data_IF_697198987043
#
_entry.id   IF_697198987043
#
_cell.length_a   1.000
_cell.length_b   1.000
_cell.length_c   1.000
_cell.angle_alpha   90.00
_cell.angle_beta   90.00
_cell.angle_gamma   90.00
#
_symmetry.space_group_name_H-M   'P 1'
#
loop_
_entity.id
_entity.type
_entity.pdbx_description
1 polymer ?
#
# COMPACT_ATOMS: atom_id res chain seq x y z
N UNK A 1 -14.71 28.61 -1.69
CA UNK A 1 -14.12 28.16 -3.03
C UNK A 1 -15.02 27.08 -3.73
N UNK A 2 -15.34 27.54 -4.80
CA UNK A 2 -16.15 26.79 -5.67
C UNK A 2 -16.09 25.42 -6.08
N UNK A 3 -16.56 24.29 -5.44
CA UNK A 3 -15.90 23.00 -6.26
C UNK A 3 -16.55 23.02 -7.37
N UNK A 4 -15.95 23.12 -8.70
CA UNK A 4 -16.89 22.67 -10.20
C UNK A 4 -16.27 21.19 -9.98
N UNK A 5 -17.59 20.33 -9.32
CA UNK A 5 -17.37 18.86 -10.08
C UNK A 5 -17.12 18.66 -11.17
N UNK A 6 -16.10 18.44 -11.95
CA UNK A 6 -15.99 18.51 -13.17
C UNK A 6 -16.29 17.24 -13.45
N UNK A 7 -17.56 17.02 -15.00
CA UNK A 7 -18.25 15.88 -15.10
C UNK A 7 -17.23 15.05 -15.98
N UNK A 8 -16.00 15.16 -16.11
CA UNK A 8 -15.04 14.37 -16.34
C UNK A 8 -14.45 14.06 -14.90
N UNK A 9 -14.25 14.09 -14.11
CA UNK A 9 -13.77 13.72 -13.11
C UNK A 9 -14.33 12.73 -12.46
N UNK A 10 -16.06 13.29 -12.21
CA UNK A 10 -16.82 12.20 -12.04
C UNK A 10 -17.26 11.17 -12.87
N UNK A 11 -17.13 10.95 -14.33
CA UNK A 11 -17.03 10.19 -14.84
C UNK A 11 -15.71 9.28 -15.31
N UNK A 12 -14.68 9.72 -15.14
CA UNK A 12 -13.58 8.87 -14.87
C UNK A 12 -13.13 8.29 -13.28
N UNK A 13 -13.87 8.75 -12.67
CA UNK A 13 -14.13 8.25 -11.03
C UNK A 13 -14.96 7.05 -11.30
N UNK A 14 -16.05 7.16 -11.58
CA UNK A 14 -16.51 5.79 -12.18
C UNK A 14 -16.26 4.91 -13.05
N UNK A 15 -15.80 5.14 -13.50
CA UNK A 15 -14.85 4.22 -14.64
C UNK A 15 -13.85 3.01 -13.16
N UNK A 16 -12.75 4.25 -12.75
CA UNK A 16 -11.98 3.40 -11.87
C UNK A 16 -12.72 2.71 -10.97
N UNK A 17 -13.72 3.03 -10.28
CA UNK A 17 -14.84 1.96 -9.58
C UNK A 17 -15.27 1.05 -10.46
N UNK A 18 -16.03 0.79 -11.62
CA UNK A 18 -16.42 -0.32 -12.17
C UNK A 18 -14.66 -1.16 -12.80
N UNK A 19 -13.89 -1.01 -13.09
CA UNK A 19 -12.11 -1.68 -13.46
C UNK A 19 -12.46 -2.02 -11.86
N UNK A 20 -12.57 -2.00 -10.83
CA UNK A 20 -12.24 -1.95 -9.43
C UNK A 20 -12.90 -3.69 -9.05
N UNK A 21 -14.09 -3.28 -9.39
CA UNK A 21 -15.03 -4.18 -9.54
C UNK A 21 -15.03 -5.42 -9.94
N UNK A 22 -14.48 -5.73 -11.50
CA UNK A 22 -14.00 -6.04 -12.38
C UNK A 22 -12.54 -6.94 -11.58
N UNK A 23 -12.09 -6.16 -11.22
CA UNK A 23 -10.47 -6.50 -10.60
C UNK A 23 -10.58 -7.61 -9.28
N UNK A 24 -11.56 -7.24 -8.51
CA UNK A 24 -11.76 -7.77 -7.14
C UNK A 24 -11.94 -9.11 -7.79
N UNK A 25 -12.40 -9.47 -8.88
CA UNK A 25 -12.67 -10.95 -9.08
C UNK A 25 -11.52 -11.92 -9.63
N UNK A 26 -10.69 -10.85 -9.60
CA UNK A 26 -9.31 -11.62 -9.87
C UNK A 26 -8.42 -11.87 -8.31
N UNK A 27 -8.95 -11.46 -7.13
CA UNK A 27 -8.37 -11.74 -5.99
C UNK A 27 -7.80 -12.96 -5.77
N UNK A 28 -6.67 -12.76 -5.18
CA UNK A 28 -6.12 -14.33 -4.39
C UNK A 28 -6.52 -14.42 -3.17
N UNK A 29 -7.45 -15.34 -2.53
CA UNK A 29 -7.56 -15.48 -1.40
C UNK A 29 -6.73 -16.28 -0.58
N UNK A 30 -5.83 -16.03 0.57
CA UNK A 30 -4.91 -16.74 1.22
C UNK A 30 -5.61 -17.07 2.62
N UNK A 31 -6.44 -18.66 2.39
CA UNK A 31 -6.80 -18.61 3.71
C UNK A 31 -5.69 -19.87 4.75
N UNK A 32 -5.54 -19.51 6.20
CA UNK A 32 -5.17 -19.92 6.96
C UNK A 32 -5.85 -20.39 8.10
N UNK A 33 -5.63 -21.39 8.86
CA UNK A 33 -6.41 -22.37 9.51
C UNK A 33 -7.89 -22.27 9.28
N UNK A 34 -8.08 -22.31 7.82
CA UNK A 34 -9.76 -23.08 7.68
C UNK A 34 -10.33 -21.34 7.94
N UNK A 35 -9.74 -20.10 7.90
CA UNK A 35 -10.34 -18.89 8.06
C UNK A 35 -9.59 -18.43 6.68
N UNK A 36 -10.50 -17.25 5.50
CA UNK A 36 -10.10 -16.06 5.23
C UNK A 36 -9.76 -15.38 6.12
N UNK A 37 -7.97 -15.21 6.25
CA UNK A 37 -7.10 -14.21 6.82
C UNK A 37 -6.52 -13.16 5.99
N UNK A 38 -6.37 -13.71 4.60
CA UNK A 38 -5.48 -12.18 3.81
C UNK A 38 -6.23 -12.51 2.27
N UNK A 39 -7.15 -11.37 1.96
CA UNK A 39 -6.87 -11.58 0.26
C UNK A 39 -5.92 -10.26 -0.41
N UNK A 40 -5.38 -11.05 -1.55
CA UNK A 40 -4.51 -9.65 -2.23
C UNK A 40 -5.31 -9.85 -3.80
N UNK A 41 -5.36 -8.14 -3.91
CA UNK A 41 -6.09 -7.81 -4.89
C UNK A 41 -5.35 -6.49 -5.44
N UNK A 42 -5.64 -6.23 -6.71
CA UNK A 42 -5.47 -4.88 -7.55
C UNK A 42 -6.04 -3.47 -7.04
N UNK A 43 -7.10 -4.07 -6.48
CA UNK A 43 -8.39 -2.38 -6.41
C UNK A 43 -7.67 -1.76 -6.06
N UNK A 44 -6.98 -1.61 -5.21
CA UNK A 44 -6.23 -0.33 -4.27
C UNK A 44 -5.75 0.72 -5.56
N UNK A 45 -5.69 0.37 -6.78
CA UNK A 45 -5.40 1.48 -7.84
C UNK A 45 -6.58 1.88 -7.97
N UNK A 46 -7.61 1.28 -8.06
CA UNK A 46 -8.70 2.51 -8.74
C UNK A 46 -8.75 3.38 -7.69
N UNK A 47 -9.25 2.91 -6.31
CA UNK A 47 -9.79 4.37 -5.56
C UNK A 47 -8.34 5.80 -5.01
N UNK A 48 -7.04 4.77 -5.32
CA UNK A 48 -5.84 5.82 -5.33
C UNK A 48 -5.72 6.25 -6.26
N UNK A 49 -6.07 6.08 -7.25
CA UNK A 49 -5.77 7.01 -8.37
C UNK A 49 -6.59 7.66 -8.97
N UNK A 50 -7.84 8.23 -8.38
CA UNK A 50 -8.96 9.32 -8.71
C UNK A 50 -8.57 10.12 -7.01
N UNK A 51 -8.00 9.88 -6.40
CA UNK A 51 -7.57 10.33 -5.17
C UNK A 51 -6.24 11.36 -5.72
N UNK A 52 -5.20 10.27 -6.48
CA UNK A 52 -3.89 11.41 -6.67
C UNK A 52 -4.53 12.74 -8.06
N UNK A 53 -5.09 11.98 -8.86
CA UNK A 53 -5.76 12.94 -10.04
C UNK A 53 -6.97 13.59 -9.92
N UNK A 54 -7.41 14.00 -9.04
CA UNK A 54 -8.67 15.00 -8.57
C UNK A 54 -9.03 15.24 -7.10
N UNK A 55 -8.39 14.75 -6.32
CA UNK A 55 -7.80 15.26 -4.83
C UNK A 55 -8.64 14.34 -4.02
N UNK A 56 -8.32 14.12 -2.62
CA UNK A 56 -8.87 13.12 -1.87
C UNK A 56 -9.82 12.22 -1.66
N UNK A 57 -11.38 13.97 -2.20
CA UNK A 57 -12.75 13.50 -2.09
C UNK A 57 -12.95 12.13 -3.16
N UNK A 58 -12.07 12.52 -4.12
CA UNK A 58 -12.79 11.75 -5.35
C UNK A 58 -12.00 10.06 -4.75
N UNK A 59 -10.89 10.07 -4.18
CA UNK A 59 -10.37 8.57 -3.52
C UNK A 59 -11.04 8.38 -2.85
N UNK A 60 -11.57 9.10 -1.64
CA UNK A 60 -12.53 8.77 -0.57
C UNK A 60 -13.75 8.46 -0.79
N UNK A 61 -14.31 8.66 -2.10
CA UNK A 61 -15.22 8.25 -2.45
C UNK A 61 -15.85 7.07 -3.56
N UNK A 62 -14.21 7.03 -3.93
CA UNK A 62 -14.04 5.56 -4.61
C UNK A 62 -13.82 4.57 -3.98
N UNK A 63 -12.99 4.45 -2.59
CA UNK A 63 -13.06 3.70 -1.51
C UNK A 63 -14.16 2.99 -0.75
N UNK A 64 -14.99 4.24 -0.42
CA UNK A 64 -16.34 3.98 0.04
C UNK A 64 -17.20 2.91 -1.10
N UNK A 65 -17.43 3.43 -2.18
CA UNK A 65 -18.38 2.83 -3.06
C UNK A 65 -17.41 1.63 -3.99
N UNK A 66 -16.73 1.41 -3.67
CA UNK A 66 -15.77 0.09 -4.17
C UNK A 66 -15.77 -1.24 -2.71
N UNK A 67 -15.90 -0.78 -1.83
CA UNK A 67 -16.30 -1.77 -0.44
C UNK A 67 -17.59 -1.83 -0.80
N UNK A 68 -19.11 -1.00 -0.65
CA UNK A 68 -19.73 -1.10 -0.66
C UNK A 68 -20.53 -2.05 -1.55
N UNK A 69 -20.32 -1.79 -3.16
CA UNK A 69 -20.42 -2.17 -4.35
C UNK A 69 -19.88 -3.49 -4.12
N UNK A 70 -18.66 -3.52 -3.65
CA UNK A 70 -18.14 -5.32 -3.44
C UNK A 70 -18.96 -6.02 -2.83
N UNK A 71 -19.52 -5.58 -1.75
CA UNK A 71 -20.21 -6.07 -0.92
C UNK A 71 -22.07 -6.43 -1.25
N UNK A 72 -22.06 -6.11 -2.09
CA UNK A 72 -23.41 -5.92 -2.84
C UNK A 72 -23.20 -6.94 -3.44
N UNK A 73 -21.88 -7.23 -4.54
CA UNK A 73 -22.12 -7.97 -5.81
C UNK A 73 -21.50 -8.67 -5.46
N UNK A 74 -19.84 -9.33 -4.65
CA UNK A 74 -19.53 -10.10 -4.47
C UNK A 74 -19.21 -10.14 -2.85
N UNK A 75 -20.45 -11.00 -1.86
CA UNK A 75 -20.32 -10.69 -0.64
C UNK A 75 -19.29 -11.85 -0.35
N UNK A 76 -18.30 -11.43 0.52
CA UNK A 76 -17.25 -12.52 1.31
C UNK A 76 -17.56 -12.42 2.83
N UNK A 77 -18.22 -12.62 3.37
CA UNK A 77 -18.73 -13.04 4.79
C UNK A 77 -19.41 -11.72 4.84
N UNK A 78 -19.58 -11.59 6.55
CA UNK A 78 -20.84 -10.57 6.97
C UNK A 78 -19.75 -9.11 6.35
N UNK A 79 -21.13 -8.30 6.34
CA UNK A 79 -20.16 -6.39 5.86
C UNK A 79 -20.16 -5.70 7.21
N UNK A 80 -19.41 -5.54 7.71
CA UNK A 80 -18.44 -4.30 8.26
C UNK A 80 -18.37 -3.08 8.62
N UNK A 81 -18.98 -2.38 8.70
CA UNK A 81 -19.13 -0.86 8.05
C UNK A 81 -17.98 0.10 8.44
N UNK A 82 -17.23 -0.67 9.60
CA UNK A 82 -15.94 0.18 9.84
C UNK A 82 -15.12 -0.31 9.08
N UNK A 83 -15.40 -1.42 8.19
CA UNK A 83 -14.43 -1.53 6.92
C UNK A 83 -14.10 -0.51 5.76
N UNK A 84 -15.42 -0.19 5.54
CA UNK A 84 -15.89 1.26 4.42
C UNK A 84 -15.52 2.24 5.10
N UNK A 85 -15.02 2.40 5.99
CA UNK A 85 -15.03 3.80 6.77
C UNK A 85 -13.35 3.79 6.35
N UNK A 86 -12.58 2.64 6.64
CA UNK A 86 -11.36 2.89 6.69
C UNK A 86 -10.80 2.49 4.80
N UNK A 87 -12.02 2.19 4.33
CA UNK A 87 -11.71 2.06 2.18
C UNK A 87 -11.61 3.33 2.26
N UNK A 88 -12.51 4.40 2.79
CA UNK A 88 -12.74 5.64 2.45
C UNK A 88 -11.24 6.68 2.81
N UNK A 89 -11.01 6.23 3.98
CA UNK A 89 -9.57 6.91 4.47
C UNK A 89 -8.28 6.06 3.98
N UNK A 90 -8.16 4.80 3.26
CA UNK A 90 -7.56 4.51 1.96
C UNK A 90 -7.21 4.76 0.82
N UNK A 91 -8.21 5.79 0.54
CA UNK A 91 -8.64 6.40 -1.23
C UNK A 91 -8.21 8.02 -0.64
N UNK A 92 -8.36 8.36 0.96
CA UNK A 92 -8.09 10.08 1.11
C UNK A 92 -6.40 10.23 1.44
N UNK A 93 -6.08 9.19 2.25
CA UNK A 93 -4.68 9.13 2.70
C UNK A 93 -3.51 9.56 1.87
N UNK A 94 -3.46 8.49 0.70
CA UNK A 94 -2.54 8.61 0.01
C UNK A 94 -2.34 9.87 -1.01
N UNK A 95 -3.64 10.47 -1.29
CA UNK A 95 -3.57 11.49 -1.87
C UNK A 95 -3.34 12.94 -1.12
N UNK A 96 -3.60 12.78 0.43
CA UNK A 96 -3.37 14.15 0.74
C UNK A 96 -1.66 13.57 1.37
N UNK A 97 -1.30 12.62 1.41
CA UNK A 97 0.36 12.91 1.46
C UNK A 97 0.87 12.88 -0.19
N UNK A 98 0.23 12.87 -0.49
CA UNK A 98 0.80 12.89 -2.13
C UNK A 98 0.43 14.31 -2.48
N UNK A 99 0.00 15.15 -2.07
CA UNK A 99 -0.44 16.56 -2.44
C UNK A 99 0.91 17.10 -1.43
N UNK A 100 1.18 16.82 -0.41
CA UNK A 100 2.12 17.69 0.09
C UNK A 100 3.57 17.12 0.18
N UNK A 101 3.75 16.08 -0.98
CA UNK A 101 5.43 15.13 -1.16
C UNK A 101 5.67 15.57 -2.83
N UNK A 102 4.46 15.80 -3.71
CA UNK A 102 4.57 15.90 -4.77
C UNK A 102 5.50 16.66 -5.37
N UNK A 103 5.89 18.23 -4.64
CA UNK A 103 6.55 18.92 -5.43
C UNK A 103 8.22 19.14 -4.17
N UNK A 104 8.32 18.04 -3.75
CA UNK A 104 9.71 17.86 -2.40
C UNK A 104 10.54 17.60 -3.41
N UNK A 105 11.71 17.79 -3.40
CA UNK A 105 13.15 17.49 -4.02
C UNK A 105 12.93 15.82 -3.95
N UNK A 106 13.59 15.68 -5.17
CA UNK A 106 14.11 14.01 -5.53
C UNK A 106 14.95 13.65 -4.63
N UNK A 107 15.88 14.34 -5.06
CA UNK A 107 17.37 13.73 -4.07
C UNK A 107 16.70 13.29 -2.44
N UNK A 108 16.20 14.71 -1.45
CA UNK A 108 15.54 14.61 -0.38
C UNK A 108 14.60 13.01 -0.31
N UNK A 109 13.31 12.65 -1.00
CA UNK A 109 12.37 11.68 -0.67
C UNK A 109 13.32 10.21 -0.94
N UNK A 110 14.31 10.24 -2.39
CA UNK A 110 15.04 8.97 -2.52
C UNK A 110 16.06 8.78 -1.07
N UNK A 111 16.88 9.84 -0.46
CA UNK A 111 18.23 9.14 0.28
C UNK A 111 16.96 9.06 1.90
N UNK A 112 15.51 9.58 2.09
CA UNK A 112 14.90 9.91 3.20
C UNK A 112 14.28 7.95 2.95
N UNK A 113 13.83 6.97 1.74
CA UNK A 113 13.69 6.03 1.32
C UNK A 113 14.83 4.85 1.64
N UNK A 114 16.24 5.53 0.90
CA UNK A 114 16.87 4.23 1.53
C UNK A 114 17.40 4.33 2.95
N UNK A 115 17.31 5.83 3.70
CA UNK A 115 17.93 5.73 5.15
C UNK A 115 16.14 4.30 6.03
N UNK A 116 15.22 4.74 5.32
CA UNK A 116 14.21 4.20 6.02
C UNK A 116 14.18 2.29 5.38
N UNK A 117 14.35 2.45 4.73
CA UNK A 117 14.36 0.72 4.21
C UNK A 117 15.95 0.25 5.03
N UNK A 118 17.12 0.59 4.56
CA UNK A 118 18.06 0.40 5.21
C UNK A 118 17.83 0.24 6.90
N UNK A 119 17.54 1.03 7.60
CA UNK A 119 17.78 0.81 9.00
C UNK A 119 16.29 -0.48 9.04
N UNK A 120 15.35 -0.58 8.66
CA UNK A 120 14.60 -1.72 8.31
C UNK A 120 15.13 -3.09 8.76
N UNK A 121 16.26 -3.07 7.13
CA UNK A 121 16.51 -4.23 6.94
C UNK A 121 17.90 -4.69 8.20
N UNK A 122 18.52 -3.50 8.66
CA UNK A 122 19.53 -3.74 9.41
C UNK A 122 18.52 -4.60 10.69
N UNK A 123 17.90 -3.73 11.46
CA UNK A 123 16.82 -4.01 12.46
C UNK A 123 16.70 -5.67 12.20
N UNK A 124 15.84 -5.97 11.39
CA UNK A 124 15.78 -7.45 10.79
C UNK A 124 16.85 -7.89 11.06
N UNK A 125 18.08 -7.84 10.36
CA UNK A 125 18.76 -8.52 10.34
C UNK A 125 19.62 -8.79 12.14
N UNK A 126 19.46 -7.68 12.76
CA UNK A 126 20.20 -7.81 14.26
C UNK A 126 19.73 -8.78 14.71
N UNK A 127 18.15 -8.60 14.94
CA UNK A 127 16.77 -9.24 15.59
C UNK A 127 17.05 -10.65 15.11
N UNK A 128 17.33 -11.04 13.99
CA UNK A 128 17.11 -12.50 13.34
C UNK A 128 19.03 -13.09 13.47
N UNK A 129 20.05 -12.39 13.70
CA UNK A 129 21.66 -12.96 14.52
C UNK A 129 20.94 -13.17 15.80
N UNK A 130 20.57 -12.21 16.56
CA UNK A 130 20.56 -12.43 17.80
C UNK A 130 19.72 -13.44 18.34
N UNK A 131 18.13 -13.63 17.79
CA UNK A 131 17.83 -15.26 17.79
C UNK A 131 18.21 -16.31 17.19
N UNK A 132 19.49 -16.38 16.37
CA UNK A 132 20.20 -17.44 15.74
C UNK A 132 21.03 -17.91 16.51
N UNK A 133 22.00 -16.75 16.76
CA UNK A 133 23.44 -17.38 17.44
C UNK A 133 23.16 -16.79 18.84
N UNK A 134 22.34 -15.66 19.02
CA UNK A 134 23.05 -15.17 20.42
C UNK A 134 21.62 -15.49 21.55
N UNK A 135 21.20 -16.70 21.57
CA UNK A 135 20.03 -16.50 22.57
C UNK A 135 19.88 -16.84 23.85
N UNK A 136 21.38 -16.26 24.67
CA UNK A 136 21.72 -16.71 26.09
C UNK A 136 22.51 -14.74 26.43
N UNK A 137 22.20 -14.20 25.51
CA UNK A 137 22.01 -12.68 25.95
C UNK A 137 20.74 -11.91 26.46
N UNK A 138 21.12 -11.13 27.01
CA UNK A 138 19.53 -10.31 27.89
C UNK A 138 18.69 -10.14 27.01
N UNK A 139 19.06 -9.38 25.93
CA UNK A 139 18.38 -9.16 24.76
C UNK A 139 17.80 -10.17 23.47
N UNK A 140 18.50 -11.68 23.78
CA UNK A 140 18.06 -12.81 23.22
C UNK A 140 17.22 -13.63 24.23
N UNK A 141 17.19 -13.28 25.71
CA UNK A 141 16.09 -13.98 26.31
C UNK A 141 14.95 -12.95 26.22
N UNK A 142 14.85 -11.78 25.75
CA UNK A 142 14.14 -11.08 25.70
C UNK A 142 13.18 -11.01 24.60
N UNK A 143 14.15 -11.16 23.34
CA UNK A 143 13.42 -11.65 22.07
C UNK A 143 12.97 -13.16 21.80
N UNK A 144 13.38 -13.88 22.88
CA UNK A 144 13.00 -15.33 23.31
C UNK A 144 11.68 -15.74 23.81
N UNK A 145 11.40 -14.58 24.87
CA UNK A 145 10.31 -14.67 25.61
C UNK A 145 9.06 -14.32 24.85
N UNK A 146 9.38 -13.54 23.94
CA UNK A 146 7.92 -13.49 22.78
C UNK A 146 7.53 -14.71 21.83
N UNK A 147 8.55 -15.64 22.05
CA UNK A 147 8.28 -16.88 21.46
C UNK A 147 8.15 -16.82 20.30
N UNK A 148 7.84 -17.54 19.36
CA UNK A 148 8.00 -18.22 17.61
C UNK A 148 7.44 -16.63 16.71
N UNK A 149 6.73 -15.59 17.49
CA UNK A 149 6.04 -14.12 17.43
C UNK A 149 7.36 -13.51 16.96
N UNK A 150 8.87 -13.59 17.39
CA UNK A 150 9.34 -12.52 17.41
C UNK A 150 10.44 -12.79 16.30
N UNK A 151 10.86 -14.62 15.68
CA UNK A 151 10.85 -14.83 14.31
C UNK A 151 10.38 -14.69 13.04
N UNK A 152 9.41 -14.55 13.12
CA UNK A 152 8.34 -14.17 12.44
C UNK A 152 8.62 -12.94 11.78
N UNK A 153 8.41 -11.88 13.01
CA UNK A 153 8.55 -10.28 12.95
C UNK A 153 10.08 -10.18 12.12
N UNK A 154 11.31 -10.94 12.83
CA UNK A 154 12.74 -10.77 12.65
C UNK A 154 12.65 -10.87 10.96
N UNK A 155 12.17 -11.87 10.71
CA UNK A 155 12.68 -12.49 9.38
C UNK A 155 11.26 -11.37 8.17
N UNK A 156 10.37 -11.05 8.50
CA UNK A 156 9.56 -9.98 7.90
C UNK A 156 10.22 -8.70 7.41
N UNK A 157 10.58 -8.22 8.94
CA UNK A 157 11.69 -6.64 8.59
C UNK A 157 12.71 -7.21 7.72
N UNK A 158 13.84 -8.13 7.83
CA UNK A 158 14.62 -8.39 6.98
C UNK A 158 14.14 -8.59 5.22
N UNK A 159 13.08 -9.02 5.47
CA UNK A 159 12.75 -9.69 3.32
C UNK A 159 12.38 -8.45 3.15
N UNK A 160 11.28 -7.18 3.99
CA UNK A 160 10.66 -6.24 3.30
C UNK A 160 12.00 -5.32 3.16
N UNK A 161 13.09 -5.00 3.98
CA UNK A 161 14.64 -3.94 3.95
C UNK A 161 15.04 -4.49 2.63
N UNK A 162 15.48 -5.75 2.83
CA UNK A 162 15.97 -6.18 1.72
C UNK A 162 15.19 -5.98 -0.15
N UNK A 163 13.68 -6.36 0.20
CA UNK A 163 13.06 -5.61 -1.44
C UNK A 163 13.04 -4.60 -1.18
N UNK A 164 12.81 -3.92 -0.46
CA UNK A 164 13.01 -2.18 -0.74
C UNK A 164 14.34 -1.89 -1.14
N UNK A 165 15.58 -2.05 -1.04
CA UNK A 165 16.83 -1.84 -1.37
C UNK A 165 17.63 -2.64 -2.52
N UNK A 166 16.56 -3.77 -2.96
CA UNK A 166 16.66 -4.23 -4.09
C UNK A 166 15.49 -3.31 -5.59
N UNK A 167 14.70 -2.79 -4.89
CA UNK A 167 13.89 -2.06 -5.76
C UNK A 167 14.80 -0.72 -6.22
N UNK A 168 15.55 -0.01 -5.26
CA UNK A 168 15.97 1.25 -5.60
C UNK A 168 17.45 0.88 -6.63
N UNK A 169 18.44 -0.55 -6.32
CA UNK A 169 19.26 -0.50 -7.25
C UNK A 169 18.56 -0.93 -8.39
N UNK A 170 17.37 -1.36 -8.49
CA UNK A 170 16.53 -1.60 -9.70
C UNK A 170 16.37 -0.07 -10.82
N UNK A 171 15.80 0.53 -9.94
CA UNK A 171 15.48 1.91 -10.23
C UNK A 171 16.58 2.24 -10.92
N UNK A 172 18.04 2.53 -10.34
CA UNK A 172 19.07 3.21 -10.78
C UNK A 172 19.48 2.85 -11.62
N UNK A 173 19.47 1.46 -11.68
CA UNK A 173 20.13 0.64 -13.10
C UNK A 173 19.07 0.94 -14.49
N UNK A 174 17.78 1.32 -14.06
CA UNK A 174 17.02 1.35 -15.42
C UNK A 174 16.87 2.75 -15.40
N UNK A 175 17.69 3.84 -14.82
CA UNK A 175 17.67 5.20 -14.84
C UNK A 175 19.00 5.62 -15.85
N UNK A 176 19.66 4.24 -15.62
CA UNK A 176 21.15 4.52 -16.95
C UNK A 176 21.30 4.54 -17.96
N UNK A 177 19.92 3.71 -18.38
CA UNK A 177 19.75 2.99 -19.73
C UNK A 177 18.39 3.40 -20.70
N UNK A 178 17.31 4.40 -19.92
CA UNK A 178 15.98 4.95 -20.81
C UNK A 178 15.84 6.20 -20.79
N UNK A 179 14.87 6.27 -21.80
CA UNK A 179 14.75 7.54 -22.27
C UNK A 179 13.70 8.23 -21.36
N UNK A 180 13.19 9.53 -21.75
CA UNK A 180 12.48 10.99 -21.07
C UNK A 180 11.03 10.21 -20.48
N UNK A 181 10.81 9.04 -20.61
CA UNK A 181 9.70 8.74 -20.31
C UNK A 181 9.44 8.09 -18.72
N UNK A 182 11.13 7.31 -18.85
CA UNK A 182 11.24 6.46 -17.41
C UNK A 182 11.51 7.48 -16.15
N UNK A 183 12.02 9.23 -16.37
CA UNK A 183 12.95 10.06 -15.97
C UNK A 183 11.12 10.20 -14.99
N UNK A 184 10.42 10.41 -15.89
CA UNK A 184 8.52 10.67 -15.28
C UNK A 184 8.66 9.29 -13.90
N UNK A 185 8.43 8.99 -14.44
CA UNK A 185 8.28 7.43 -13.36
C UNK A 185 8.83 7.18 -12.54
N UNK A 186 10.23 7.22 -12.42
CA UNK A 186 11.64 7.51 -11.31
C UNK A 186 11.27 8.92 -10.77
N UNK A 187 10.87 10.00 -10.66
CA UNK A 187 10.53 11.07 -10.17
C UNK A 187 9.56 10.97 -8.95
N UNK A 188 8.43 10.36 -9.75
CA UNK A 188 7.07 10.45 -9.17
C UNK A 188 7.32 9.19 -8.22
N UNK A 189 7.61 8.22 -8.38
CA UNK A 189 7.61 6.72 -7.98
C UNK A 189 8.02 6.47 -6.31
N UNK A 190 9.17 6.85 -6.14
CA UNK A 190 9.72 7.17 -5.02
C UNK A 190 8.63 8.07 -3.90
N UNK A 191 8.38 9.16 -4.35
CA UNK A 191 7.34 10.31 -3.77
C UNK A 191 5.63 8.80 -3.47
N UNK A 192 5.21 8.60 -4.53
CA UNK A 192 4.03 7.19 -4.62
C UNK A 192 4.88 6.35 -3.82
N UNK A 193 5.58 5.76 -3.36
CA UNK A 193 5.96 4.38 -2.18
C UNK A 193 5.72 5.38 -0.73
N UNK A 194 5.90 6.10 -0.82
CA UNK A 194 5.97 7.07 0.47
C UNK A 194 4.34 7.48 1.04
N UNK A 195 3.82 7.93 -0.02
CA UNK A 195 1.89 8.12 0.01
C UNK A 195 1.38 6.80 0.13
N UNK A 196 1.16 6.19 -0.49
CA UNK A 196 0.72 4.67 -0.59
C UNK A 196 1.52 4.15 0.50
N UNK A 197 2.30 3.51 0.97
CA UNK A 197 3.28 3.22 1.99
C UNK A 197 2.64 3.77 3.70
N UNK A 198 2.46 4.85 3.71
CA UNK A 198 2.28 5.77 4.73
C UNK A 198 0.91 5.06 5.04
N UNK A 199 -0.15 5.49 4.63
CA UNK A 199 -1.05 4.88 4.01
C UNK A 199 -1.38 3.70 4.27
N UNK A 200 -0.66 2.61 3.48
CA UNK A 200 -1.64 0.85 3.66
C UNK A 200 -0.52 0.77 4.93
N UNK A 201 0.10 0.85 5.61
CA UNK A 201 0.60 0.61 6.88
C UNK A 201 -0.10 0.88 8.05
N UNK A 202 -0.88 2.19 7.59
CA UNK A 202 -1.78 2.63 9.06
C UNK A 202 -3.36 2.08 8.78
N UNK A 203 -3.73 1.90 7.94
CA UNK A 203 -4.61 1.44 7.09
C UNK A 203 -4.68 -0.23 8.11
N UNK A 204 -4.00 -0.80 7.30
CA UNK A 204 -3.65 -2.51 7.34
C UNK A 204 -3.19 -2.95 8.98
N UNK A 205 -3.32 -1.42 9.60
CA UNK A 205 -2.75 -1.64 11.00
C UNK A 205 -4.27 -1.39 11.96
N UNK A 206 -5.15 -0.70 11.35
CA UNK A 206 -6.17 -0.12 11.76
C UNK A 206 -7.01 -1.57 11.36
N UNK A 207 -7.45 -2.18 10.53
CA UNK A 207 -8.19 -3.10 9.50
C UNK A 207 -7.58 -4.78 10.16
N UNK A 208 -6.62 -4.78 10.84
CA UNK A 208 -6.10 -5.70 11.63
C UNK A 208 -6.85 -5.85 13.03
N UNK A 209 -6.98 -4.32 13.70
CA UNK A 209 -7.64 -4.50 15.09
C UNK A 209 -9.18 -4.57 14.29
N UNK A 210 -9.75 -4.22 13.62
CA UNK A 210 -10.93 -4.00 13.46
C UNK A 210 -11.48 -5.74 13.19
N UNK A 211 -10.64 -6.34 12.29
CA UNK A 211 -10.85 -7.81 12.18
C UNK A 211 -11.04 -8.72 13.75
N UNK A 212 -10.24 -8.25 14.44
CA UNK A 212 -9.75 -8.98 15.69
C UNK A 212 -10.95 -8.89 16.48
N UNK A 213 -11.83 -7.48 16.29
CA UNK A 213 -12.74 -7.05 17.36
C UNK A 213 -14.14 -7.87 16.86
N UNK A 214 -13.80 -8.18 15.59
CA UNK A 214 -15.61 -8.54 14.62
C UNK A 214 -15.31 -10.36 15.18
N UNK A 215 -14.23 -10.77 15.23
CA UNK A 215 -13.75 -12.24 14.73
C UNK A 215 -12.93 -12.74 16.44
N UNK A 216 -13.78 -13.47 17.49
CA UNK A 216 -13.48 -13.78 18.41
C UNK A 216 -12.35 -15.12 18.16
N UNK A 217 -12.28 -15.92 17.32
CA UNK A 217 -11.70 -16.89 16.82
C UNK A 217 -10.18 -16.33 16.32
N UNK A 218 -9.91 -15.54 15.63
CA UNK A 218 -9.05 -14.71 15.60
C UNK A 218 -8.15 -14.02 16.81
N UNK A 219 -8.87 -13.69 18.02
CA UNK A 219 -8.40 -13.03 18.79
C UNK A 219 -7.27 -13.55 19.61
N UNK A 220 -7.69 -15.01 20.08
CA UNK A 220 -7.04 -15.92 20.45
C UNK A 220 -5.59 -16.64 19.85
N UNK A 221 -5.30 -15.58 18.36
CA UNK A 221 -3.79 -16.10 18.01
C UNK A 221 -3.07 -14.73 18.02
N UNK A 222 -3.72 -13.86 18.91
CA UNK A 222 -3.04 -12.94 19.20
C UNK A 222 -2.76 -11.63 17.59
N UNK A 223 -2.82 -10.60 18.38
CA UNK A 223 -2.42 -9.10 17.12
C UNK A 223 -1.59 -9.54 16.04
N UNK A 224 -0.47 -9.95 16.72
CA UNK A 224 1.14 -9.84 15.49
C UNK A 224 1.03 -10.87 14.63
N UNK A 225 0.34 -12.14 15.20
CA UNK A 225 0.14 -12.96 14.14
C UNK A 225 -0.48 -13.10 12.79
N UNK A 226 -1.52 -11.88 12.59
CA UNK A 226 -2.48 -11.81 11.96
C UNK A 226 -1.61 -10.41 11.34
N UNK A 227 -0.84 -9.63 11.86
CA UNK A 227 -0.46 -8.59 11.71
C UNK A 227 0.93 -8.59 10.42
N UNK A 228 1.82 -9.29 10.99
CA UNK A 228 3.17 -9.33 10.51
C UNK A 228 2.99 -9.79 8.86
N UNK A 229 1.69 -10.90 8.29
CA UNK A 229 1.87 -11.15 7.33
C UNK A 229 1.10 -10.20 6.59
N UNK A 230 0.69 -9.72 7.32
CA UNK A 230 -0.40 -8.30 6.82
C UNK A 230 -0.04 -7.33 6.32
N UNK A 231 1.12 -6.77 7.22
CA UNK A 231 2.11 -5.44 6.58
C UNK A 231 3.10 -6.03 5.97
N UNK A 232 3.63 -7.49 5.56
CA UNK A 232 4.52 -7.64 5.01
C UNK A 232 3.81 -7.80 3.32
N UNK A 233 2.27 -7.96 3.10
CA UNK A 233 1.57 -7.90 2.37
C UNK A 233 1.42 -6.53 1.36
N UNK A 234 1.11 -5.73 2.69
CA UNK A 234 1.05 -4.30 2.49
C UNK A 234 1.76 -3.67 1.75
N UNK A 235 3.02 -3.45 2.46
CA UNK A 235 4.35 -3.16 1.73
C UNK A 235 4.27 -3.67 0.66
N UNK A 236 4.59 -4.97 0.32
CA UNK A 236 4.52 -5.65 -1.26
C UNK A 236 3.14 -5.31 -2.27
N UNK A 237 2.36 -4.86 -2.15
CA UNK A 237 1.71 -4.39 -2.98
C UNK A 237 1.86 -2.22 -3.11
N UNK A 238 2.19 -2.24 -2.00
CA UNK A 238 2.84 -0.59 -2.23
C UNK A 238 3.72 -0.21 -3.16
N UNK A 239 4.20 -1.14 -2.99
CA UNK A 239 5.54 -1.05 -4.46
C UNK A 239 4.57 -1.39 -5.77
N UNK A 240 4.43 -2.69 -5.67
CA UNK A 240 3.34 -2.60 -7.44
C UNK A 240 2.39 -1.65 -7.44
N UNK A 241 1.91 -1.05 -6.63
CA UNK A 241 0.94 -0.11 -6.96
C UNK A 241 1.08 0.89 -6.75
N UNK A 242 2.93 1.70 -6.52
CA UNK A 242 3.26 2.73 -6.78
C UNK A 242 3.89 2.95 -8.24
N UNK A 243 4.11 1.77 -8.76
CA UNK A 243 4.70 1.63 -10.19
C UNK A 243 3.54 2.23 -11.16
N UNK A 244 2.43 1.26 -10.69
CA UNK A 244 1.08 1.07 -11.87
C UNK A 244 0.67 2.94 -11.63
N UNK A 245 0.57 3.34 -10.36
CA UNK A 245 0.27 4.33 -10.37
C UNK A 245 1.07 5.72 -11.36
N UNK A 246 2.20 5.65 -11.27
CA UNK A 246 3.26 6.51 -12.06
C UNK A 246 2.91 6.03 -13.50
N UNK A 247 2.94 4.92 -13.76
CA UNK A 247 1.85 4.45 -15.51
C UNK A 247 0.93 4.88 -15.67
N UNK A 248 -0.11 4.77 -15.29
CA UNK A 248 -1.24 5.09 -15.24
C UNK A 248 -0.91 7.01 -15.50
N UNK A 249 -0.69 7.39 -14.49
CA UNK A 249 -0.69 8.99 -14.52
C UNK A 249 0.14 9.65 -15.37
N UNK A 250 1.26 8.94 -15.96
CA UNK A 250 1.98 9.40 -17.08
C UNK A 250 1.20 9.77 -18.71
N UNK A 251 0.37 8.32 -18.69
CA UNK A 251 -0.41 7.69 -19.53
C UNK A 251 -1.51 9.24 -19.85
N UNK A 252 -2.69 9.07 -18.62
CA UNK A 252 -3.29 10.16 -18.66
C UNK A 252 -2.41 11.63 -19.04
N UNK A 253 -1.50 12.08 -18.25
CA UNK A 253 -0.84 13.13 -18.50
C UNK A 253 -0.70 13.72 -20.32
N UNK A 254 0.06 12.42 -21.17
CA UNK A 254 0.10 12.20 -22.22
C UNK A 254 -1.70 13.01 -23.25
N UNK A 255 -2.69 12.13 -22.23
CA UNK A 255 -3.75 12.10 -23.14
C UNK A 255 -4.03 13.68 -22.71
N UNK A 256 -3.81 14.36 -21.56
CA UNK A 256 -4.32 15.77 -21.37
C UNK A 256 -3.33 16.23 -22.52
N UNK A 257 -2.21 16.49 -21.93
CA UNK A 257 -1.26 17.26 -23.08
C UNK A 257 -1.32 17.42 -24.97
N UNK A 258 -1.91 16.08 -25.26
CA UNK A 258 -2.83 16.40 -26.73
C UNK A 258 -4.24 16.50 -26.98
N UNK A 259 -4.97 16.47 -26.00
CA UNK A 259 -5.76 17.04 -25.75
C UNK A 259 -6.26 18.73 -25.80
N UNK A 260 -5.68 19.50 -24.91
CA UNK A 260 -5.19 20.56 -24.68
C UNK A 260 -4.53 21.33 -26.09
N UNK A 261 -3.38 20.97 -26.89
CA UNK A 261 -2.81 21.00 -27.85
C UNK A 261 -3.60 21.07 -29.12
N UNK A 262 -4.97 20.03 -29.27
CA UNK A 262 -5.59 19.91 -30.15
C UNK A 262 -7.37 21.27 -30.04
N UNK A 263 -7.36 21.39 -28.91
CA UNK A 263 -8.32 22.54 -28.67
C UNK A 263 -7.91 24.08 -28.61
#
# INVERSE_FOLDING_TARGET
MKSRMNTKFLATTAVFIAIAIVLRSFSISIAAFGMLTMRISFEAICYIMPGILFGPLYGGIAGGLIDLLGYVITPIGGYIPLFTITNIAAGILPALIWKNIKNAEEYKVRNCYNIFFGILFLVGLLNFVIIRFVNHSTLGQLLTSLGKKSQYLSTGLMLIGAIGIMIFIINVVIKKNMIKSYDFVNNNYFKLIIAIGISGVLICTINTYILLIFTPALMAKGFMFLWVPRIIQALLMTIVNSYITCMIMYCYSLFQGRVVKKA
#
